data_IF_789275211047
#
_entry.id   IF_789275211047
#
_cell.length_a   1.000
_cell.length_b   1.000
_cell.length_c   1.000
_cell.angle_alpha   90.00
_cell.angle_beta   90.00
_cell.angle_gamma   90.00
#
_symmetry.space_group_name_H-M   'P 1'
#
loop_
_entity.id
_entity.type
_entity.pdbx_description
1 polymer ?
#
# COMPACT_ATOMS: atom_id res chain seq x y z
N UNK A 1 -7.30 2.42 9.21
CA UNK A 1 -5.31 3.31 8.95
C UNK A 1 -4.64 1.96 9.16
N UNK A 2 -3.92 1.93 8.64
CA UNK A 2 -2.20 1.10 8.69
C UNK A 2 -2.21 1.10 9.79
N UNK A 3 -2.85 0.36 11.39
CA UNK A 3 -2.61 0.12 12.51
C UNK A 3 -2.71 -0.95 13.39
N UNK A 4 -2.54 -1.94 12.55
CA UNK A 4 -2.46 -3.26 13.36
C UNK A 4 -0.93 -3.78 13.16
N UNK A 5 -0.35 -3.27 12.29
CA UNK A 5 1.36 -3.53 12.30
C UNK A 5 2.01 -2.51 11.94
N UNK A 6 2.68 -2.10 12.71
CA UNK A 6 3.99 -1.20 12.69
C UNK A 6 5.16 -1.63 11.86
N UNK A 7 4.67 -1.75 10.82
CA UNK A 7 5.63 -2.46 9.64
C UNK A 7 6.84 -1.46 9.12
N UNK A 8 8.27 -1.54 9.23
CA UNK A 8 9.12 -0.67 8.70
C UNK A 8 9.14 -0.88 6.93
N UNK A 9 8.69 -1.58 5.92
CA UNK A 9 8.61 -2.06 4.90
C UNK A 9 8.60 -0.92 4.16
N UNK A 10 9.63 -0.79 3.41
CA UNK A 10 10.05 0.40 2.32
C UNK A 10 10.02 -0.14 0.87
N UNK A 11 9.40 0.09 -0.01
CA UNK A 11 8.75 0.05 -1.29
C UNK A 11 9.44 0.96 -2.54
N UNK A 12 10.18 1.20 -3.26
CA UNK A 12 10.64 2.38 -4.32
C UNK A 12 10.75 1.67 -5.20
N UNK A 13 10.15 2.78 -6.48
CA UNK A 13 9.69 2.30 -7.79
C UNK A 13 9.08 3.43 -8.41
N UNK A 14 8.46 2.77 -10.18
CA UNK A 14 7.48 3.76 -10.50
C UNK A 14 6.01 3.32 -9.43
N UNK A 15 5.11 4.18 -9.50
CA UNK A 15 3.86 4.12 -9.54
C UNK A 15 3.10 2.69 -9.59
N UNK A 16 3.75 2.57 -10.84
CA UNK A 16 3.13 0.66 -11.15
C UNK A 16 3.59 -0.22 -10.64
N UNK A 17 4.98 0.35 -10.38
CA UNK A 17 5.42 -1.00 -9.51
C UNK A 17 5.12 -0.81 -8.11
N UNK A 18 4.54 0.27 -7.45
CA UNK A 18 4.65 -0.01 -6.22
C UNK A 18 3.57 -0.10 -5.57
N UNK A 19 2.55 0.27 -5.74
CA UNK A 19 1.36 0.76 -6.12
C UNK A 19 0.45 -0.98 -5.67
N UNK A 20 0.94 -2.27 -6.80
CA UNK A 20 0.12 -3.54 -6.51
C UNK A 20 0.96 -3.75 -5.63
N UNK A 21 2.42 -3.28 -5.04
CA UNK A 21 2.86 -4.41 -4.05
C UNK A 21 2.33 -3.91 -2.90
N UNK A 22 2.24 -2.22 -2.77
CA UNK A 22 1.56 -2.24 -1.07
C UNK A 22 0.26 -2.33 -1.46
N UNK A 23 -0.35 -2.89 -1.98
CA UNK A 23 -2.07 -3.37 -2.08
C UNK A 23 -1.78 -4.81 -1.19
N UNK A 24 -0.90 -5.32 -2.16
CA UNK A 24 -0.70 -7.24 -1.80
C UNK A 24 -0.19 -6.60 -0.12
N UNK A 25 0.74 -6.15 0.26
CA UNK A 25 1.50 -6.15 1.59
C UNK A 25 -0.29 -5.51 2.61
N UNK A 26 -1.13 -4.82 2.07
CA UNK A 26 -1.95 -4.40 2.96
C UNK A 26 -3.02 -5.48 2.96
N UNK A 27 -2.83 -6.57 1.74
CA UNK A 27 -4.02 -7.51 1.97
C UNK A 27 -3.44 -8.69 2.51
N UNK A 28 -2.45 -8.99 2.44
CA UNK A 28 -2.00 -10.52 3.22
C UNK A 28 -1.33 -9.96 4.67
N UNK A 29 -0.65 -8.56 4.88
CA UNK A 29 -0.48 -8.56 6.39
C UNK A 29 -1.30 -7.93 7.13
N UNK A 30 -2.34 -7.19 6.71
CA UNK A 30 -3.02 -6.23 7.40
C UNK A 30 -4.96 -6.39 7.41
N UNK A 31 -4.63 -7.92 6.48
CA UNK A 31 -6.15 -8.28 6.52
C UNK A 31 -7.43 -7.46 5.30
N UNK A 32 -6.26 -6.46 4.58
CA UNK A 32 -7.23 -5.40 3.85
C UNK A 32 -7.92 -5.90 2.35
N UNK A 33 -8.85 -5.61 1.85
CA UNK A 33 -9.43 -5.95 1.19
C UNK A 33 -8.70 -5.35 -0.25
N UNK A 34 -8.47 -5.88 -1.31
CA UNK A 34 -8.35 -4.87 -2.85
C UNK A 34 -9.26 -4.88 -3.32
N UNK A 35 -9.86 -3.11 -3.20
CA UNK A 35 -11.06 -2.43 -3.28
C UNK A 35 -10.40 -0.97 -4.17
N UNK A 36 -11.06 -0.64 -5.23
CA UNK A 36 -10.47 0.46 -5.66
C UNK A 36 -10.46 1.96 -4.83
N UNK A 37 -11.38 1.64 -3.80
CA UNK A 37 -10.68 2.28 -2.43
C UNK A 37 -9.38 2.30 -1.72
N UNK A 38 -9.28 1.49 -1.58
CA UNK A 38 -7.85 0.95 -0.71
C UNK A 38 -6.68 1.63 -1.88
N UNK A 39 -6.82 1.36 -2.80
CA UNK A 39 -5.87 1.41 -4.16
C UNK A 39 -5.82 2.94 -3.93
N UNK A 40 -6.78 3.86 -4.35
CA UNK A 40 -6.92 5.15 -4.28
C UNK A 40 -6.04 6.05 -2.90
N UNK A 41 -6.60 5.21 -1.70
CA UNK A 41 -5.96 5.61 -0.29
C UNK A 41 -4.52 5.67 -0.66
N UNK A 42 -3.74 4.38 -0.88
CA UNK A 42 -2.44 4.01 -1.27
C UNK A 42 -1.80 5.11 -1.91
N UNK A 43 -2.49 5.33 -3.04
CA UNK A 43 -1.75 6.38 -3.65
C UNK A 43 -1.73 7.82 -3.53
N UNK A 44 -2.81 7.83 -2.63
CA UNK A 44 -2.77 9.47 -2.30
C UNK A 44 -1.46 9.16 -1.20
N UNK A 45 -1.07 8.72 -0.74
CA UNK A 45 0.12 8.10 0.42
C UNK A 45 1.33 8.28 -0.03
N UNK A 46 1.25 7.55 -1.69
CA UNK A 46 2.87 7.81 -2.35
C UNK A 46 3.43 8.75 -3.17
N UNK A 47 4.27 9.38 -2.09
CA UNK A 47 5.43 11.04 -2.39
C UNK A 47 5.81 10.49 -4.03
N UNK A 48 5.92 11.03 -4.37
CA UNK A 48 7.01 11.45 -5.77
C UNK A 48 7.93 11.59 -5.63
N UNK A 49 9.44 11.49 -5.50
CA UNK A 49 10.62 11.59 -5.64
C UNK A 49 11.07 12.32 -6.87
#
# INVERSE_FOLDING_TARGET
>A
MPSEKACTVTIAGTEEEVLPMAVRHAMEDHGEKDTPELRGEIKKMLKQE
#
